data_IF_689994395523
#
_entry.id   IF_689994395523
#
_cell.length_a   1.000
_cell.length_b   1.000
_cell.length_c   1.000
_cell.angle_alpha   90.00
_cell.angle_beta   90.00
_cell.angle_gamma   90.00
#
_symmetry.space_group_name_H-M   'P 1'
#
loop_
_entity.id
_entity.type
_entity.pdbx_description
1 polymer ?
#
# COMPACT_ATOMS: atom_id res chain seq x y z
N UNK A 1 -2.78 -11.66 2.67
CA UNK A 1 -2.56 -10.11 1.93
C UNK A 1 -3.98 -9.99 1.19
N UNK A 2 -4.55 -8.58 1.60
CA UNK A 2 -5.47 -8.23 0.64
C UNK A 2 -5.62 -7.79 -0.15
N UNK A 3 -6.39 -8.97 -1.30
CA UNK A 3 -6.65 -8.24 -2.62
C UNK A 3 -6.61 -6.94 -2.73
N UNK A 4 -5.43 -6.43 -3.51
CA UNK A 4 -4.98 -5.33 -4.29
C UNK A 4 -6.36 -4.96 -5.61
N UNK A 5 -7.35 -3.97 -5.43
CA UNK A 5 -8.45 -4.15 -5.98
C UNK A 5 -8.01 -2.27 -6.94
N UNK A 6 -7.97 -2.59 -8.20
CA UNK A 6 -7.84 -1.53 -9.48
C UNK A 6 -8.70 -0.22 -8.97
N UNK A 7 -8.08 1.01 -8.86
CA UNK A 7 -9.56 1.92 -8.80
C UNK A 7 -9.58 2.51 -10.46
N UNK A 8 -9.02 2.11 -11.31
CA UNK A 8 -9.13 2.89 -12.51
C UNK A 8 -10.05 1.49 -13.46
N UNK A 9 -10.49 0.10 -13.02
CA UNK A 9 -11.55 -0.35 -13.73
C UNK A 9 -12.92 0.42 -13.53
N UNK A 10 -13.26 1.49 -12.49
CA UNK A 10 -14.44 1.72 -12.69
C UNK A 10 -14.43 3.21 -13.41
N UNK A 11 -15.41 3.48 -14.05
CA UNK A 11 -15.41 4.84 -14.91
C UNK A 11 -16.44 6.15 -13.89
N UNK A 12 -15.75 6.52 -14.38
CA UNK A 12 -15.53 7.86 -13.04
C UNK A 12 -17.33 8.75 -13.21
N UNK A 13 -17.66 8.72 -14.31
CA UNK A 13 -18.94 8.93 -14.38
C UNK A 13 -20.43 8.12 -14.57
N UNK A 14 -20.13 6.95 -14.57
CA UNK A 14 -21.14 5.79 -14.00
C UNK A 14 -21.66 5.70 -12.72
N UNK A 15 -22.74 5.81 -12.65
CA UNK A 15 -23.54 5.30 -11.21
C UNK A 15 -23.55 3.90 -11.49
N UNK A 16 -22.99 2.86 -10.14
CA UNK A 16 -23.36 1.69 -10.04
C UNK A 16 -24.07 1.19 -9.22
N UNK A 17 -24.37 -0.26 -9.00
CA UNK A 17 -24.99 -0.73 -7.63
C UNK A 17 -24.22 -1.34 -7.09
N UNK A 18 -24.45 -1.94 -5.74
CA UNK A 18 -23.48 -3.07 -5.06
C UNK A 18 -23.50 -3.74 -5.86
N UNK A 19 -24.44 -4.65 -6.51
CA UNK A 19 -24.04 -5.88 -7.40
C UNK A 19 -23.24 -5.45 -8.40
N UNK A 20 -23.47 -4.63 -9.08
CA UNK A 20 -22.59 -4.26 -10.34
C UNK A 20 -20.90 -4.13 -9.89
N UNK A 21 -20.55 -3.67 -8.72
CA UNK A 21 -19.32 -2.81 -8.31
C UNK A 21 -18.73 -4.13 -7.79
N UNK A 22 -19.59 -4.97 -7.16
CA UNK A 22 -19.21 -6.94 -6.79
C UNK A 22 -18.47 -7.58 -7.78
N UNK A 23 -19.17 -7.40 -8.95
CA UNK A 23 -19.09 -8.22 -9.93
C UNK A 23 -17.66 -7.46 -10.84
N UNK A 24 -17.80 -6.08 -11.03
CA UNK A 24 -16.40 -5.37 -11.81
C UNK A 24 -14.89 -5.68 -10.72
N UNK A 25 -15.10 -6.01 -9.50
CA UNK A 25 -13.94 -6.06 -8.70
C UNK A 25 -13.73 -8.03 -8.40
N UNK A 26 -14.67 -8.44 -8.79
CA UNK A 26 -14.44 -10.09 -8.62
C UNK A 26 -15.07 -9.81 -6.97
N UNK A 27 -15.17 -9.41 -5.91
CA UNK A 27 -15.35 -9.11 -4.91
C UNK A 27 -17.25 -9.83 -4.54
N UNK A 28 -17.14 -10.37 -3.00
CA UNK A 28 -18.77 -10.39 -2.01
C UNK A 28 -19.46 -8.77 -2.40
N UNK A 29 -20.37 -9.43 -2.03
CA UNK A 29 -22.13 -8.28 -1.72
C UNK A 29 -21.10 -7.53 -0.89
N UNK A 30 -20.91 -8.15 0.37
CA UNK A 30 -21.16 -8.09 1.89
C UNK A 30 -19.29 -7.36 2.05
N UNK A 31 -18.56 -7.17 1.10
CA UNK A 31 -17.60 -6.38 0.91
C UNK A 31 -17.67 -5.16 0.60
N UNK A 32 -18.71 -5.26 -0.25
CA UNK A 32 -18.99 -3.39 -1.17
C UNK A 32 -19.98 -2.80 0.04
N UNK A 33 -20.99 -3.88 0.92
CA UNK A 33 -21.90 -2.90 1.66
C UNK A 33 -20.90 -2.98 3.20
N UNK A 34 -19.00 -3.50 3.49
CA UNK A 34 -18.59 -3.19 4.06
C UNK A 34 -17.70 -1.60 3.89
N UNK A 35 -17.78 -1.40 3.10
CA UNK A 35 -16.97 -0.38 1.90
C UNK A 35 -18.18 0.59 2.74
N UNK A 36 -19.10 1.07 2.21
CA UNK A 36 -20.22 1.71 2.58
C UNK A 36 -20.25 1.91 4.41
N UNK A 37 -20.61 1.13 5.08
CA UNK A 37 -20.57 1.21 6.16
C UNK A 37 -18.65 1.74 6.87
N UNK A 38 -17.38 1.77 6.33
CA UNK A 38 -16.25 2.10 6.21
C UNK A 38 -16.42 3.80 6.16
N UNK A 39 -17.19 3.99 5.45
CA UNK A 39 -17.46 5.49 4.74
C UNK A 39 -17.67 5.65 3.34
N UNK A 40 -17.78 5.11 2.41
CA UNK A 40 -18.23 5.19 0.59
C UNK A 40 -19.05 5.63 0.60
N UNK A 41 -19.26 6.38 0.29
CA UNK A 41 -20.33 7.55 0.18
C UNK A 41 -21.59 7.30 -1.09
N UNK A 42 -23.00 6.88 -1.15
CA UNK A 42 -24.10 6.73 -1.65
C UNK A 42 -24.71 7.62 -2.63
N UNK A 43 -24.81 7.66 -2.91
CA UNK A 43 -25.73 8.77 -3.67
C UNK A 43 -27.72 9.18 -2.99
N UNK A 44 -27.90 7.85 -3.00
CA UNK A 44 -29.07 7.90 -1.86
C UNK A 44 -29.61 6.79 -1.05
N UNK A 45 -29.82 6.76 -0.21
CA UNK A 45 -30.02 5.80 1.09
C UNK A 45 -31.47 5.29 0.75
N UNK A 46 -31.79 5.41 -0.46
CA UNK A 46 -32.69 4.48 -1.44
C UNK A 46 -32.68 3.35 -2.08
N UNK A 47 -33.62 1.91 -1.50
CA UNK A 47 -33.05 0.82 -2.48
C UNK A 47 -33.50 0.86 -4.02
N UNK A 48 -32.46 0.29 -4.86
CA UNK A 48 -31.21 0.20 -4.62
C UNK A 48 -30.42 1.19 -4.79
N UNK A 49 -29.06 0.60 -3.72
CA UNK A 49 -28.04 1.83 -3.41
C UNK A 49 -27.26 2.21 -4.49
N UNK A 50 -27.31 3.18 -4.79
CA UNK A 50 -26.23 3.91 -6.18
C UNK A 50 -25.22 4.72 -5.43
N UNK A 51 -23.67 4.16 -6.10
CA UNK A 51 -22.78 4.52 -5.48
C UNK A 51 -22.45 5.14 -7.16
N UNK A 52 -21.89 6.36 -6.95
CA UNK A 52 -20.65 7.22 -7.70
C UNK A 52 -19.16 6.93 -8.65
N UNK A 53 -19.09 6.55 -9.36
CA UNK A 53 -17.67 5.88 -9.82
C UNK A 53 -16.72 6.75 -9.72
N UNK A 54 -16.83 7.81 -9.34
CA UNK A 54 -16.11 8.75 -8.71
C UNK A 54 -14.82 8.80 -7.52
N UNK A 55 -16.73 8.21 -6.80
CA UNK A 55 -16.36 8.22 -5.07
C UNK A 55 -15.91 6.99 -5.18
N UNK A 56 -16.38 6.08 -5.13
CA UNK A 56 -15.87 4.78 -5.21
C UNK A 56 -14.38 4.71 -5.79
N UNK A 57 -13.73 5.21 -6.83
CA UNK A 57 -12.53 5.57 -7.13
C UNK A 57 -11.62 5.95 -5.31
N UNK A 58 -11.86 7.46 -5.34
CA UNK A 58 -11.26 7.88 -4.55
C UNK A 58 -11.51 7.28 -3.37
N UNK A 59 -12.28 6.75 -2.58
CA UNK A 59 -12.49 6.04 -1.58
C UNK A 59 -11.04 4.47 -1.44
N UNK A 60 -11.50 4.02 -2.91
CA UNK A 60 -9.93 2.77 -3.22
C UNK A 60 -8.60 3.55 -3.17
N UNK A 61 -8.54 4.64 -3.34
CA UNK A 61 -7.61 5.12 -3.36
C UNK A 61 -6.59 5.80 -2.09
N UNK A 62 -7.91 6.68 -1.40
CA UNK A 62 -7.37 6.68 0.31
C UNK A 62 -7.51 5.69 0.78
N UNK A 63 -8.09 4.27 0.58
CA UNK A 63 -7.86 3.04 1.45
C UNK A 63 -6.27 2.63 0.97
N UNK A 64 -5.84 2.86 -0.53
CA UNK A 64 -4.89 2.03 -0.69
C UNK A 64 -3.42 2.99 -0.06
N UNK A 65 -4.29 4.24 0.16
CA UNK A 65 -2.72 5.88 0.30
C UNK A 65 -2.85 5.28 2.05
N UNK A 66 -3.51 4.98 2.99
CA UNK A 66 -3.86 4.99 4.31
C UNK A 66 -3.06 3.19 4.48
N UNK A 67 -3.03 2.31 3.39
CA UNK A 67 -2.25 0.73 3.87
C UNK A 67 -0.70 1.34 3.41
N UNK A 68 -0.72 2.14 2.65
CA UNK A 68 0.92 2.14 2.44
C UNK A 68 1.78 3.08 3.77
N UNK A 69 2.60 1.98 3.91
CA UNK A 69 3.66 2.42 5.07
C UNK A 69 4.63 2.94 4.30
N UNK A 70 4.61 4.63 4.24
CA UNK A 70 5.73 5.31 3.74
C UNK A 70 7.00 4.48 4.49
N UNK A 71 8.30 4.22 4.16
CA UNK A 71 9.35 3.88 4.46
C UNK A 71 10.23 4.87 4.52
N UNK A 72 10.75 5.54 5.35
CA UNK A 72 12.10 7.01 4.81
C UNK A 72 12.87 5.95 4.29
N UNK A 73 14.04 7.12 3.15
CA UNK A 73 15.21 6.85 2.41
C UNK A 73 16.33 6.00 3.65
N UNK A 74 16.24 6.31 5.20
CA UNK A 74 16.95 5.66 6.21
C UNK A 74 16.33 4.46 6.70
N UNK A 75 15.01 4.32 6.69
CA UNK A 75 14.10 3.02 6.95
C UNK A 75 14.21 2.19 6.09
N UNK A 76 14.13 0.59 6.87
CA UNK A 76 14.04 -0.27 6.17
C UNK A 76 12.75 -1.14 6.90
N UNK A 77 11.76 -1.75 5.76
CA UNK A 77 10.40 -2.14 6.67
C UNK A 77 10.61 -3.33 7.11
N UNK A 78 10.59 -3.56 8.49
CA UNK A 78 10.44 -5.34 8.75
C UNK A 78 9.35 -6.16 8.51
N UNK A 79 9.05 -7.38 8.06
CA UNK A 79 8.04 -8.17 7.62
C UNK A 79 7.27 -8.57 8.84
N UNK A 80 8.08 -8.77 9.83
CA UNK A 80 7.77 -9.44 11.39
C UNK A 80 7.11 -8.32 11.92
N UNK A 81 7.41 -7.38 12.18
CA UNK A 81 7.03 -5.83 12.93
C UNK A 81 6.45 -5.46 12.11
N UNK A 82 5.87 -5.31 11.03
CA UNK A 82 4.96 -4.99 9.94
C UNK A 82 5.22 -2.99 10.58
N UNK A 83 6.65 -2.97 10.39
CA UNK A 83 6.67 -1.30 11.00
C UNK A 83 7.85 -1.50 9.77
N UNK A 84 8.34 0.14 9.67
CA UNK A 84 9.52 0.99 8.74
C UNK A 84 10.27 0.86 10.57
N UNK A 85 11.71 0.45 10.21
CA UNK A 85 12.63 0.72 11.71
C UNK A 85 14.06 0.88 10.91
N UNK A 86 14.52 1.86 11.59
CA UNK A 86 15.99 1.74 11.45
C UNK A 86 16.96 0.55 11.50
N UNK A 87 18.00 0.47 10.74
CA UNK A 87 18.40 -0.89 11.43
C UNK A 87 19.23 -0.30 12.31
N UNK A 88 19.79 -1.73 13.34
CA UNK A 88 20.32 -1.26 14.32
C UNK A 88 21.86 -1.34 13.88
N UNK A 89 21.97 -0.08 14.80
CA UNK A 89 23.80 0.38 15.04
C UNK A 89 23.61 1.04 13.38
N UNK A 90 22.83 1.82 13.01
CA UNK A 90 22.77 2.53 11.20
C UNK A 90 23.39 1.61 10.82
N UNK A 91 23.92 0.51 10.96
CA UNK A 91 24.22 -0.49 9.66
C UNK A 91 23.26 -1.51 8.69
N UNK A 92 24.34 -1.65 7.67
CA UNK A 92 23.31 -1.40 6.43
C UNK A 92 24.50 -2.30 5.41
N UNK A 93 24.15 -3.49 5.19
CA UNK A 93 25.27 -4.71 4.11
C UNK A 93 24.75 -3.98 3.32
N UNK A 94 25.70 -3.67 2.22
CA UNK A 94 25.25 -2.99 0.67
C UNK A 94 25.91 -4.30 -0.02
N UNK A 95 24.61 -4.68 -1.22
CA UNK A 95 24.74 -5.49 -2.07
C UNK A 95 24.69 -5.33 -3.20
N UNK A 96 25.21 -4.96 -4.19
CA UNK A 96 24.99 -4.08 -5.44
C UNK A 96 24.40 -5.63 -6.32
N UNK A 97 23.36 -4.92 -7.06
CA UNK A 97 22.67 -6.24 -7.79
C UNK A 97 22.77 -5.81 -9.13
N UNK A 98 22.59 -4.19 -9.85
CA UNK A 98 22.76 -3.57 -10.98
C UNK A 98 24.02 -2.42 -10.78
N UNK A 99 24.41 -1.78 -12.38
CA UNK A 99 24.73 -0.57 -11.75
C UNK A 99 24.11 0.36 -11.38
N UNK A 100 22.58 0.48 -11.10
CA UNK A 100 21.47 1.70 -10.55
C UNK A 100 20.95 1.35 -9.76
N UNK A 101 20.85 0.20 -8.91
CA UNK A 101 20.05 -0.42 -7.60
C UNK A 101 21.04 -1.61 -7.28
N UNK A 102 20.70 -1.62 -5.75
CA UNK A 102 21.03 -2.04 -4.59
C UNK A 102 20.50 -2.39 -3.97
N UNK A 103 20.62 -3.66 -2.84
CA UNK A 103 20.10 -4.38 -1.74
C UNK A 103 20.52 -3.92 -0.80
N UNK A 104 19.57 -3.17 0.32
CA UNK A 104 20.26 -3.11 1.42
C UNK A 104 19.86 -3.58 2.17
N UNK A 105 20.35 -4.88 3.00
CA UNK A 105 20.12 -5.58 4.51
C UNK A 105 20.80 -5.08 5.54
N UNK A 106 19.65 -5.64 6.45
CA UNK A 106 20.33 -4.84 8.05
C UNK A 106 19.48 -5.95 8.93
N UNK A 107 19.89 -5.35 9.97
CA UNK A 107 19.09 -6.22 11.23
C UNK A 107 18.00 -5.22 11.87
N UNK A 108 16.50 -6.33 11.87
CA UNK A 108 15.93 -5.18 13.05
C UNK A 108 16.51 -4.83 14.21
N UNK A 109 15.91 -3.93 15.28
CA UNK A 109 16.32 -3.70 16.23
C UNK A 109 15.98 -4.22 17.61
N UNK A 110 14.41 -4.82 16.82
CA UNK A 110 13.26 -5.49 18.11
C UNK A 110 13.02 -6.67 17.70
N UNK A 111 13.12 -7.14 16.40
CA UNK A 111 13.29 -8.78 16.13
C UNK A 111 14.55 -9.88 15.83
N UNK A 112 15.63 -8.97 15.77
CA UNK A 112 16.93 -9.60 15.14
C UNK A 112 16.79 -10.18 13.91
N UNK A 113 15.40 -10.38 13.22
CA UNK A 113 15.35 -10.51 11.64
C UNK A 113 16.46 -10.33 10.91
N UNK A 114 17.14 -10.15 9.66
CA UNK A 114 17.33 -9.64 8.88
C UNK A 114 15.99 -8.66 8.07
N UNK A 115 16.48 -7.50 7.32
CA UNK A 115 15.44 -6.72 6.77
C UNK A 115 16.24 -6.22 5.29
N UNK A 116 15.34 -5.92 4.06
CA UNK A 116 15.81 -6.08 3.27
C UNK A 116 15.07 -4.85 2.56
N UNK A 117 15.76 -3.66 2.10
CA UNK A 117 15.41 -2.77 1.08
C UNK A 117 16.01 -2.65 0.00
N UNK A 118 15.19 -2.66 -1.53
CA UNK A 118 16.30 -2.24 -2.56
C UNK A 118 16.32 -0.86 -3.03
N UNK A 119 16.77 -0.11 -2.82
CA UNK A 119 17.24 1.40 -3.07
C UNK A 119 18.22 1.74 -4.57
N UNK A 120 17.84 2.90 -5.11
CA UNK A 120 18.95 3.08 -6.00
C UNK A 120 20.36 3.97 -5.32
N UNK A 121 21.08 3.23 -6.49
CA UNK A 121 22.32 3.73 -5.63
C UNK A 121 22.52 5.32 -5.45
N UNK A 122 22.18 6.38 -6.49
CA UNK A 122 21.98 7.66 -6.06
C UNK A 122 21.84 8.15 -4.47
N UNK A 123 20.51 7.43 -4.82
CA UNK A 123 19.40 7.76 -3.33
C UNK A 123 20.46 7.64 -1.86
N UNK A 124 21.28 6.38 -2.23
CA UNK A 124 22.16 5.93 -0.80
C UNK A 124 23.66 7.52 -0.36
N UNK A 125 23.75 7.98 -1.64
CA UNK A 125 25.57 8.39 -1.51
C UNK A 125 25.74 9.79 -0.13
N UNK A 126 24.54 9.44 0.21
CA UNK A 126 25.01 10.39 1.26
C UNK A 126 24.18 10.20 2.57
N UNK A 127 23.59 9.22 2.52
CA UNK A 127 22.43 8.63 4.14
C UNK A 127 23.08 7.64 4.95
N UNK A 128 23.58 6.92 4.18
CA UNK A 128 24.79 5.83 5.03
C UNK A 128 26.42 5.86 4.70
N UNK A 129 27.25 5.48 6.05
CA UNK A 129 28.22 5.42 6.54
C UNK A 129 28.32 3.98 5.65
N UNK A 130 29.19 3.85 4.50
CA UNK A 130 28.75 2.46 4.02
C UNK A 130 30.42 2.25 3.91
N UNK A 131 30.83 0.84 4.67
CA UNK A 131 32.57 0.34 4.46
C UNK A 131 32.00 -1.00 3.29
#
# INVERSE_FOLDING_TARGET
MAKRLNPNNVKIHRSYTVSQIAYLYSVHKNTVHSWIKDGLATIDKERPLLILGRDLKRYLQEKREGNKKKCKSSEIYCVKCRAPKIPAENMVDYKPINKSQVLLSGLCPTCENIINKFSRLEEIKGIWAVQ
#
